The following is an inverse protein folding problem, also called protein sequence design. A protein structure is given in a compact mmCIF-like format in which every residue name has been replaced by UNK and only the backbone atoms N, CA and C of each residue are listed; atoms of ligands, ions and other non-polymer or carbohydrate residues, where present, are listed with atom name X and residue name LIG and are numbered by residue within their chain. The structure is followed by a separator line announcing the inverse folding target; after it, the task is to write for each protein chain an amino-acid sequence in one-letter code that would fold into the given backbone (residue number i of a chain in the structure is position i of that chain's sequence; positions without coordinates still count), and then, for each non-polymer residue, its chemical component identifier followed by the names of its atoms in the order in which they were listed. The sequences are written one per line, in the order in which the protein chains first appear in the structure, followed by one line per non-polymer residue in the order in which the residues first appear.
data_IF_325226001391
#
_entry.id   IF_325226001391
#
_cell.length_a   1.000
_cell.length_b   1.000
_cell.length_c   1.000
_cell.angle_alpha   90.00
_cell.angle_beta   90.00
_cell.angle_gamma   90.00
#
_symmetry.space_group_name_H-M   'P 1'
#
loop_
_entity.id
_entity.type
_entity.pdbx_description
1 polymer ?
#
# COMPACT_ATOMS: atom_id res chain seq x y z
N UNK A 1 -11.37 -5.14 13.03
CA UNK A 1 -10.05 -6.22 13.03
C UNK A 1 -8.42 -5.79 13.62
N UNK A 2 -7.86 -4.66 12.40
CA UNK A 2 -6.71 -4.24 12.56
C UNK A 2 -6.12 -4.12 14.24
N UNK A 3 -6.34 -3.85 15.11
CA UNK A 3 -5.83 -3.48 16.64
C UNK A 3 -6.25 -4.68 17.29
N UNK A 4 -6.96 -5.38 16.85
CA UNK A 4 -7.00 -6.90 17.47
C UNK A 4 -6.14 -7.78 16.65
N UNK A 5 -6.03 -7.84 16.01
CA UNK A 5 -4.80 -8.88 15.37
C UNK A 5 -3.51 -8.25 15.62
N UNK A 6 -3.02 -6.81 15.72
CA UNK A 6 -1.90 -6.71 16.19
C UNK A 6 -1.59 -6.76 17.57
N UNK A 7 -2.30 -6.70 18.11
CA UNK A 7 -2.45 -7.28 19.90
C UNK A 7 -2.47 -8.58 19.55
N UNK A 8 -3.20 -9.24 19.53
CA UNK A 8 -2.75 -11.02 19.13
C UNK A 8 -1.64 -11.46 18.74
N UNK A 9 -0.87 -10.06 17.70
CA UNK A 9 0.48 -10.91 17.29
C UNK A 9 1.43 -10.60 17.93
N UNK A 10 1.62 -9.46 18.81
CA UNK A 10 2.71 -9.14 19.63
C UNK A 10 2.94 -9.71 20.81
N UNK A 11 1.34 -10.25 21.35
CA UNK A 11 1.76 -11.27 22.60
C UNK A 11 1.44 -12.25 22.38
N UNK A 12 2.18 -12.91 21.26
CA UNK A 12 2.18 -13.85 20.29
C UNK A 12 1.11 -15.51 20.61
N UNK A 13 -0.05 -14.14 20.13
CA UNK A 13 -1.61 -15.22 20.31
C UNK A 13 -2.13 -15.42 18.88
N UNK A 14 -1.65 -14.90 17.83
CA UNK A 14 -2.21 -15.18 16.61
C UNK A 14 -2.23 -16.71 16.29
N UNK A 15 -3.51 -16.80 15.31
CA UNK A 15 -3.95 -17.81 15.41
C UNK A 15 -3.03 -18.36 13.94
N UNK A 16 -3.42 -19.74 13.85
CA UNK A 16 -3.15 -20.29 12.32
C UNK A 16 -4.45 -19.28 11.39
N UNK A 17 -5.42 -19.56 12.23
CA UNK A 17 -6.70 -19.40 11.24
C UNK A 17 -6.85 -17.86 10.97
N UNK A 18 -6.07 -17.24 11.45
CA UNK A 18 -5.80 -15.50 11.35
C UNK A 18 -4.82 -15.38 9.99
N UNK A 19 -3.80 -15.90 9.87
CA UNK A 19 -2.86 -15.81 8.95
C UNK A 19 -3.48 -16.49 7.44
N UNK A 20 -4.17 -16.94 7.68
CA UNK A 20 -5.06 -17.82 6.13
C UNK A 20 -6.12 -16.69 5.39
N UNK A 21 -6.09 -17.51 4.02
CA UNK A 21 -7.32 -17.13 3.39
C UNK A 21 -6.74 -15.51 2.80
N UNK A 22 -5.65 -14.90 3.14
CA UNK A 22 -5.73 -13.50 2.38
C UNK A 22 -5.47 -13.29 0.43
N UNK A 23 -6.17 -12.64 0.02
CA UNK A 23 -5.66 -12.58 -1.42
C UNK A 23 -4.76 -11.19 -1.78
N UNK A 24 -4.16 -10.61 -1.14
CA UNK A 24 -3.72 -9.31 -1.00
C UNK A 24 -2.76 -9.06 0.09
N UNK A 25 -1.31 -8.51 -0.11
CA UNK A 25 -0.45 -7.89 0.96
C UNK A 25 -0.61 -6.19 1.23
N UNK A 26 -1.07 -6.10 2.73
CA UNK A 26 0.14 -4.67 2.74
C UNK A 26 1.03 -4.64 3.52
N UNK A 27 1.59 -3.86 3.37
CA UNK A 27 3.37 -4.07 3.31
C UNK A 27 3.55 -2.70 3.97
N UNK A 28 4.25 -2.25 5.34
CA UNK A 28 4.47 -0.88 5.93
C UNK A 28 5.77 -0.38 6.15
N UNK A 29 6.83 -0.72 5.25
CA UNK A 29 8.21 -0.33 5.96
C UNK A 29 8.49 1.08 5.99
N UNK A 30 7.56 1.82 5.96
CA UNK A 30 7.71 3.69 6.26
C UNK A 30 8.04 3.62 8.15
N UNK A 31 7.43 2.28 8.54
CA UNK A 31 7.74 2.58 10.07
C UNK A 31 8.89 2.26 10.56
N UNK A 32 9.77 1.87 9.73
CA UNK A 32 11.42 1.84 9.44
C UNK A 32 12.10 2.87 8.83
N UNK A 33 11.20 4.20 8.61
CA UNK A 33 12.10 5.02 7.50
C UNK A 33 11.99 4.74 6.03
N UNK A 34 12.07 3.77 5.58
CA UNK A 34 11.94 3.07 3.92
C UNK A 34 11.48 3.86 3.66
N UNK A 35 12.36 4.44 2.48
CA UNK A 35 11.89 5.60 1.17
C UNK A 35 11.13 4.84 -0.25
N UNK A 36 11.55 4.03 -0.42
CA UNK A 36 11.01 2.96 -1.22
C UNK A 36 11.70 1.60 -1.46
N UNK A 37 10.97 0.63 -1.57
CA UNK A 37 11.78 -0.84 -1.96
C UNK A 37 10.88 -1.70 -3.00
N UNK A 38 11.24 -2.62 -3.04
CA UNK A 38 10.51 -3.70 -3.98
C UNK A 38 9.91 -5.08 -3.14
N UNK A 39 8.46 -5.00 -2.55
CA UNK A 39 8.09 -5.81 -2.09
C UNK A 39 8.14 -7.07 -2.46
N UNK A 40 8.26 -8.46 -1.55
CA UNK A 40 7.96 -9.67 -2.49
C UNK A 40 6.35 -10.18 -1.72
N UNK A 41 6.47 -10.91 -3.01
CA UNK A 41 4.88 -11.52 -3.29
C UNK A 41 4.89 -12.59 -1.90
N UNK A 42 3.70 -12.20 -0.85
CA UNK A 42 3.29 -13.43 -0.32
C UNK A 42 2.53 -14.60 -1.00
N UNK A 43 3.12 -16.08 -1.58
CA UNK A 43 2.73 -16.72 -2.34
C UNK A 43 1.44 -17.59 -1.32
N UNK A 44 0.19 -17.37 -1.75
CA UNK A 44 -0.18 -17.66 -2.79
C UNK A 44 -0.62 -16.11 -3.92
N UNK A 45 -0.48 -15.14 -2.89
CA UNK A 45 -1.32 -14.04 -3.72
C UNK A 45 -0.55 -13.63 -4.86
N UNK A 46 -1.30 -12.69 -5.79
CA UNK A 46 -0.87 -12.15 -7.27
C UNK A 46 -0.49 -10.68 -6.63
N UNK A 47 -0.73 -9.85 -5.64
CA UNK A 47 0.05 -8.76 -5.35
C UNK A 47 0.13 -8.25 -3.90
N UNK A 48 1.24 -7.39 -4.20
CA UNK A 48 1.50 -6.29 -2.81
C UNK A 48 1.95 -5.45 -2.77
N UNK A 49 1.09 -4.55 -1.94
CA UNK A 49 1.35 -3.03 -1.97
C UNK A 49 2.39 -2.63 -0.71
N UNK A 50 3.38 -2.38 -1.17
CA UNK A 50 4.47 -1.45 0.02
C UNK A 50 3.99 -0.05 0.08
N UNK A 51 3.94 0.48 0.72
CA UNK A 51 3.89 1.54 2.21
C UNK A 51 5.17 2.03 2.39
N UNK A 52 5.63 3.48 2.18
CA UNK A 52 6.55 3.63 2.06
C UNK A 52 6.90 5.19 3.89
N UNK A 53 7.43 5.98 3.85
CA UNK A 53 8.03 6.30 4.79
C UNK A 53 7.07 7.85 4.28
N UNK A 54 6.00 9.01 5.13
CA UNK A 54 5.92 9.63 4.97
C UNK A 54 7.35 11.19 4.76
N UNK A 55 7.18 11.68 3.86
CA UNK A 55 8.11 12.84 4.23
C UNK A 55 8.05 14.06 3.49
N UNK A 56 8.09 15.46 3.82
CA UNK A 56 8.17 16.82 3.03
C UNK A 56 8.92 16.46 1.65
N UNK A 57 8.71 16.82 1.03
CA UNK A 57 9.22 17.20 -0.71
C UNK A 57 8.46 18.45 -1.25
N UNK A 58 9.43 19.07 -2.02
CA UNK A 58 9.33 20.25 -3.05
C UNK A 58 8.69 19.50 -3.71
N UNK A 59 6.86 19.94 -4.52
CA UNK A 59 6.48 19.13 -5.44
C UNK A 59 5.56 20.56 -5.90
N UNK A 60 5.31 20.63 -7.66
CA UNK A 60 4.50 21.55 -8.43
C UNK A 60 3.36 21.25 -8.22
N UNK A 61 2.30 22.20 -7.67
CA UNK A 61 1.12 22.45 -7.57
C UNK A 61 0.63 23.65 -7.92
N UNK A 62 -0.04 23.75 -9.33
CA UNK A 62 -0.56 25.20 -9.97
C UNK A 62 0.73 25.88 -10.11
N UNK A 63 1.94 25.12 -11.15
CA UNK A 63 2.91 25.73 -11.13
C UNK A 63 3.88 26.56 -10.55
N UNK A 64 3.38 26.67 -9.05
CA UNK A 64 4.20 26.60 -7.89
C UNK A 64 5.00 25.42 -7.43
N UNK A 65 6.23 26.10 -6.77
CA UNK A 65 6.70 24.74 -5.71
C UNK A 65 6.28 25.16 -4.46
N UNK A 66 5.73 24.04 -3.97
CA UNK A 66 4.99 24.06 -2.23
C UNK A 66 5.37 22.47 -1.90
N UNK A 67 5.62 22.63 -0.30
CA UNK A 67 6.07 21.47 -0.03
C UNK A 67 4.90 20.96 0.67
N UNK A 68 5.13 19.10 0.36
CA UNK A 68 3.81 18.12 1.02
C UNK A 68 4.44 17.50 0.97
N UNK A 69 3.66 16.63 2.47
CA UNK A 69 3.92 15.51 2.75
C UNK A 69 3.46 13.84 1.62
N UNK A 70 4.79 13.67 1.40
CA UNK A 70 4.94 12.77 -0.19
C UNK A 70 5.16 10.93 0.89
N UNK A 71 4.55 10.45 -0.21
CA UNK A 71 5.20 8.52 0.01
C UNK A 71 5.13 8.06 -1.43
N UNK A 72 5.98 7.23 -1.62
CA UNK A 72 6.21 6.55 -2.59
C UNK A 72 5.23 5.46 -2.57
N UNK A 73 4.39 5.16 -3.08
CA UNK A 73 3.87 3.01 -3.18
C UNK A 73 4.49 2.48 -4.29
N UNK A 74 5.11 1.01 -3.94
CA UNK A 74 5.35 0.32 -4.84
C UNK A 74 4.11 -0.85 -4.87
N UNK A 75 3.66 -1.33 -6.00
CA UNK A 75 3.13 -2.38 -5.80
C UNK A 75 3.98 -3.73 -6.82
N UNK A 76 4.37 -4.61 -6.22
CA UNK A 76 4.96 -5.90 -6.61
C UNK A 76 3.84 -6.75 -7.16
N UNK A 77 3.48 -7.24 -8.25
CA UNK A 77 2.44 -8.08 -8.57
C UNK A 77 2.84 -9.82 -9.48
N UNK A 78 2.12 -10.58 -9.72
CA UNK A 78 2.55 -11.79 -10.95
C UNK A 78 1.89 -11.49 -11.94
N UNK A 79 3.74 -10.72 -12.77
CA UNK A 79 3.44 -10.55 -14.22
C UNK A 79 2.22 -11.82 -15.01
N UNK A 80 2.72 -12.85 -14.55
CA UNK A 80 1.88 -14.37 -15.34
C UNK A 80 0.08 -14.04 -15.78
N UNK A 81 -0.17 -12.87 -14.40
CA UNK A 81 -1.88 -13.23 -14.08
C UNK A 81 -2.17 -11.88 -14.06
N UNK A 82 -1.34 -10.93 -14.01
CA UNK A 82 -1.74 -9.30 -13.71
C UNK A 82 -0.96 -8.56 -15.15
N UNK A 83 -1.69 -8.34 -15.82
CA UNK A 83 -1.11 -7.27 -17.28
C UNK A 83 -0.20 -5.83 -16.19
N UNK A 84 0.66 -5.82 -17.22
CA UNK A 84 0.95 -3.99 -16.63
C UNK A 84 0.23 -2.98 -16.52
N UNK A 85 -0.89 -2.70 -17.91
CA UNK A 85 -1.79 -1.90 -17.86
C UNK A 85 -3.00 -2.14 -16.23
N UNK A 86 -2.91 -2.94 -16.01
CA UNK A 86 -4.10 -3.47 -14.95
C UNK A 86 -3.42 -3.08 -13.48
N UNK A 87 -1.95 -3.29 -13.04
CA UNK A 87 -1.26 -3.32 -11.95
C UNK A 87 -1.56 -1.62 -11.92
N UNK A 88 -0.81 -0.68 -13.62
CA UNK A 88 -0.77 0.72 -13.32
C UNK A 88 -2.12 1.32 -12.82
N UNK A 89 -2.79 1.33 -13.49
CA UNK A 89 -4.07 1.62 -13.26
C UNK A 89 -4.64 0.99 -11.80
N UNK A 90 -4.62 0.13 -11.04
CA UNK A 90 -5.05 -0.44 -9.69
C UNK A 90 -3.83 0.47 -8.79
N UNK A 91 -2.37 0.82 -9.13
CA UNK A 91 -1.53 1.80 -8.76
C UNK A 91 -2.22 3.42 -8.03
N UNK A 92 -2.76 3.85 -9.43
CA UNK A 92 -3.26 5.08 -9.93
C UNK A 92 -4.76 5.37 -9.36
N UNK A 93 -5.64 4.01 -8.77
CA UNK A 93 -6.69 3.99 -8.17
C UNK A 93 -6.67 4.16 -6.64
N UNK A 94 -5.72 3.34 -6.10
CA UNK A 94 -4.94 3.89 -4.80
C UNK A 94 -4.57 5.11 -4.37
N UNK A 95 -3.62 5.57 -5.22
CA UNK A 95 -3.35 7.02 -5.40
C UNK A 95 -4.22 7.72 -5.11
N UNK A 96 -5.15 7.74 -6.11
CA UNK A 96 -6.04 8.98 -6.26
C UNK A 96 -7.13 9.29 -4.90
N UNK A 97 -7.48 7.83 -4.33
CA UNK A 97 -8.38 7.05 -3.22
C UNK A 97 -7.43 7.94 -1.99
N UNK A 98 -6.02 8.07 -2.24
CA UNK A 98 -5.26 8.23 -0.53
C UNK A 98 -5.51 10.03 -0.46
N UNK A 99 -5.31 10.91 -1.88
CA UNK A 99 -5.35 12.13 -1.90
C UNK A 99 -6.42 12.63 -2.11
N UNK A 100 -7.62 12.15 -2.46
CA UNK A 100 -8.87 12.57 -2.31
C UNK A 100 -9.90 11.85 -2.06
N UNK A 101 -10.25 11.18 -0.54
CA UNK A 101 -10.69 10.20 -0.44
C UNK A 101 -12.52 10.37 -0.48
N UNK A 102 -12.76 11.66 -0.58
CA UNK A 102 -14.14 11.83 -1.17
C UNK A 102 -14.49 10.77 -2.27
N UNK A 103 -13.80 10.67 -3.17
CA UNK A 103 -13.89 9.53 -4.62
C UNK A 103 -14.44 8.28 -3.68
N UNK A 104 -13.69 7.33 -2.98
CA UNK A 104 -14.19 6.50 -2.11
C UNK A 104 -15.76 6.99 -2.09
N UNK A 105 -16.50 7.51 -1.37
CA UNK A 105 -17.87 7.86 -1.18
C UNK A 105 -18.60 7.64 -2.31
N UNK A 106 -18.31 8.51 -3.45
CA UNK A 106 -18.82 8.49 -4.24
C UNK A 106 -18.77 7.12 -5.87
N UNK A 107 -18.12 6.62 -4.98
CA UNK A 107 -17.78 5.12 -6.20
C UNK A 107 -17.32 5.49 -7.73
N UNK A 108 -16.69 7.06 -7.85
CA UNK A 108 -15.79 7.79 -8.73
C UNK A 108 -14.59 7.07 -9.15
#
# INVERSE_FOLDING_TARGET
DIGRLGIAARDGKLSVADMQGGTFTISNGGVYGSLMSTPILNAPQSGILGMHKIQERPVVVGGQIVIRPMMYLALSYDHRIVDGKEAVTFLVRVKESLEDPERLVLDL
#
